data_IF_611096942666
#
_entry.id   IF_611096942666
#
_cell.length_a   1.000
_cell.length_b   1.000
_cell.length_c   1.000
_cell.angle_alpha   90.00
_cell.angle_beta   90.00
_cell.angle_gamma   90.00
#
_symmetry.space_group_name_H-M   'P 1'
#
loop_
_entity.id
_entity.type
_entity.pdbx_description
1 polymer ?
#
# COMPACT_ATOMS: atom_id res chain seq x y z
N UNK A 1 -16.90 -4.72 -11.24
CA UNK A 1 -15.17 -4.08 -11.51
C UNK A 1 -14.81 -4.85 -12.03
N UNK A 2 -14.65 -4.54 -13.45
CA UNK A 2 -14.27 -5.23 -14.69
C UNK A 2 -12.60 -5.72 -14.35
N UNK A 3 -12.63 -7.17 -15.03
CA UNK A 3 -11.54 -7.65 -14.39
C UNK A 3 -9.98 -7.20 -15.65
N UNK A 4 -9.89 -5.58 -15.26
CA UNK A 4 -8.76 -4.97 -15.72
C UNK A 4 -7.58 -5.30 -15.54
N UNK A 5 -6.99 -6.55 -16.82
CA UNK A 5 -5.60 -7.22 -16.51
C UNK A 5 -4.30 -6.27 -17.34
N UNK A 6 -3.38 -5.71 -16.63
CA UNK A 6 -2.70 -4.41 -17.49
C UNK A 6 -1.11 -4.81 -17.77
N UNK A 7 -1.13 -5.26 -18.97
CA UNK A 7 0.24 -5.86 -18.94
C UNK A 7 1.13 -4.51 -19.02
N UNK A 8 2.55 -4.82 -18.67
CA UNK A 8 3.64 -3.74 -18.18
C UNK A 8 4.76 -4.34 -19.21
N UNK A 9 4.60 -3.23 -20.41
CA UNK A 9 5.46 -3.16 -21.70
C UNK A 9 6.77 -2.85 -20.84
N UNK A 10 7.77 -3.60 -20.29
CA UNK A 10 8.97 -2.63 -19.55
C UNK A 10 10.31 -2.72 -20.72
N UNK A 11 10.54 -1.40 -21.64
CA UNK A 11 11.20 -1.00 -22.30
C UNK A 11 12.74 -0.69 -22.38
N UNK A 12 12.45 -0.93 -20.69
CA UNK A 12 14.20 -0.60 -20.38
C UNK A 12 15.00 -1.48 -19.80
N UNK A 13 14.72 -2.80 -19.64
CA UNK A 13 16.05 -3.65 -19.38
C UNK A 13 15.68 -4.93 -20.28
N UNK A 14 16.95 -4.84 -20.97
CA UNK A 14 17.48 -5.66 -21.81
C UNK A 14 17.45 -7.23 -20.99
N UNK A 15 17.14 -7.73 -19.78
CA UNK A 15 17.69 -8.56 -19.18
C UNK A 15 16.39 -9.92 -18.21
N UNK A 16 15.17 -9.39 -18.87
CA UNK A 16 14.08 -10.24 -18.36
C UNK A 16 12.52 -10.50 -19.29
N UNK A 17 13.18 -11.07 -20.14
CA UNK A 17 12.37 -11.27 -21.49
C UNK A 17 10.34 -11.99 -20.81
N UNK A 18 10.59 -11.86 -19.63
CA UNK A 18 9.23 -12.46 -18.73
C UNK A 18 8.45 -10.99 -18.68
N UNK A 19 7.63 -11.01 -19.66
CA UNK A 19 6.25 -9.87 -19.50
C UNK A 19 5.35 -10.10 -18.38
N UNK A 20 5.25 -8.80 -17.40
CA UNK A 20 4.85 -9.03 -16.26
C UNK A 20 3.19 -8.33 -16.56
N UNK A 21 2.41 -8.76 -15.52
CA UNK A 21 0.92 -8.28 -15.89
C UNK A 21 0.28 -8.23 -14.48
N UNK A 22 -0.20 -6.94 -14.15
CA UNK A 22 -1.05 -6.47 -13.11
C UNK A 22 -2.71 -6.94 -12.92
N UNK A 23 -3.27 -7.77 -11.90
CA UNK A 23 -4.91 -7.42 -11.95
C UNK A 23 -5.57 -7.59 -10.70
N UNK A 24 -6.33 -7.30 -10.54
CA UNK A 24 -7.42 -7.47 -8.88
C UNK A 24 -7.81 -9.26 -9.07
N UNK A 25 -7.71 -9.55 -7.52
CA UNK A 25 -7.52 -10.79 -6.65
C UNK A 25 -9.08 -11.13 -6.03
N UNK A 26 -9.47 -12.36 -6.56
CA UNK A 26 -10.77 -12.41 -6.08
C UNK A 26 -10.57 -13.15 -4.76
N UNK A 27 -11.74 -13.93 -4.04
CA UNK A 27 -11.26 -13.89 -2.33
C UNK A 27 -10.64 -14.93 -2.14
N UNK A 28 -10.43 -15.70 -2.96
CA UNK A 28 -9.74 -17.10 -2.58
C UNK A 28 -8.56 -16.58 -3.02
N UNK A 29 -7.90 -16.43 -4.05
CA UNK A 29 -6.56 -15.74 -4.08
C UNK A 29 -5.94 -14.83 -3.26
N UNK A 30 -6.98 -13.70 -2.20
CA UNK A 30 -6.87 -13.03 -1.02
C UNK A 30 -6.37 -14.13 -0.05
N UNK A 31 -7.12 -15.39 0.41
CA UNK A 31 -7.15 -16.19 0.97
C UNK A 31 -5.71 -16.64 0.87
N UNK A 32 -5.55 -16.64 0.00
CA UNK A 32 -4.23 -18.20 -0.28
C UNK A 32 -2.73 -17.16 0.19
N UNK A 33 -2.55 -15.61 -0.53
CA UNK A 33 -1.90 -14.93 -0.19
C UNK A 33 -2.04 -14.24 1.17
N UNK A 34 -2.82 -14.45 1.87
CA UNK A 34 -2.84 -13.93 3.51
C UNK A 34 -2.44 -14.96 3.86
N UNK A 35 -2.51 -16.31 4.22
CA UNK A 35 -1.81 -17.37 4.59
C UNK A 35 -0.38 -17.40 4.45
N UNK A 36 -0.19 -17.58 2.89
CA UNK A 36 0.92 -17.69 2.84
C UNK A 36 2.35 -16.65 2.44
N UNK A 37 1.94 -15.69 2.39
CA UNK A 37 2.66 -14.29 2.49
C UNK A 37 2.30 -13.14 3.65
N UNK A 38 1.14 -12.89 3.66
CA UNK A 38 0.70 -11.37 4.88
C UNK A 38 1.41 -11.81 6.26
N UNK A 39 0.96 -12.91 6.59
CA UNK A 39 1.26 -13.53 7.89
C UNK A 39 2.80 -13.44 8.40
N UNK A 40 3.32 -13.55 7.03
CA UNK A 40 5.11 -13.82 7.36
C UNK A 40 6.20 -12.80 6.99
N UNK A 41 5.40 -11.89 5.71
CA UNK A 41 6.28 -10.80 5.58
C UNK A 41 5.80 -9.38 6.11
N UNK A 42 5.36 -9.72 7.05
CA UNK A 42 4.41 -8.18 7.78
C UNK A 42 4.34 -8.73 9.58
N UNK A 43 4.31 -7.83 10.05
CA UNK A 43 4.84 -7.85 12.02
C UNK A 43 3.44 -8.39 12.11
N UNK A 44 3.15 -9.42 13.08
CA UNK A 44 1.58 -9.97 14.09
C UNK A 44 0.95 -8.88 14.20
N UNK A 45 1.55 -7.88 14.61
CA UNK A 45 0.96 -6.28 14.82
C UNK A 45 0.60 -5.57 13.90
N UNK A 46 0.44 -5.10 12.31
CA UNK A 46 0.35 -4.44 11.74
C UNK A 46 -0.58 -5.55 10.88
N UNK A 47 -0.77 -6.61 10.91
CA UNK A 47 -1.44 -7.89 9.96
C UNK A 47 -2.75 -7.41 10.70
N UNK A 48 -3.98 -6.75 9.67
CA UNK A 48 -5.55 -7.50 10.00
C UNK A 48 -6.04 -8.28 9.49
N UNK A 49 -6.95 -8.51 10.70
CA UNK A 49 -7.74 -10.06 10.59
C UNK A 49 -8.48 -10.39 9.03
N UNK A 50 -8.13 -11.46 8.16
CA UNK A 50 -8.51 -11.85 6.84
C UNK A 50 -9.90 -11.48 7.25
N UNK A 51 -11.17 -11.73 7.98
CA UNK A 51 -12.43 -11.67 8.10
C UNK A 51 -12.44 -10.17 7.82
N UNK A 52 -11.95 -9.14 8.47
CA UNK A 52 -12.09 -7.69 8.42
C UNK A 52 -12.06 -7.18 6.51
N UNK A 53 -10.71 -8.23 6.25
CA UNK A 53 -10.20 -7.50 4.96
C UNK A 53 -11.20 -8.10 3.98
N UNK A 54 -11.77 -9.26 3.86
CA UNK A 54 -13.17 -9.87 3.06
C UNK A 54 -14.28 -9.26 3.13
N UNK A 55 -14.80 -8.75 4.40
CA UNK A 55 -16.42 -8.20 4.94
C UNK A 55 -15.76 -6.74 4.11
N UNK A 56 -14.83 -5.67 4.13
CA UNK A 56 -14.52 -4.55 3.29
C UNK A 56 -14.39 -5.26 2.13
N UNK A 57 -13.93 -5.78 1.68
CA UNK A 57 -14.10 -6.15 0.35
C UNK A 57 -15.39 -6.36 -0.43
N UNK A 58 -16.34 -6.93 0.10
CA UNK A 58 -17.54 -7.63 0.14
C UNK A 58 -18.55 -6.11 0.09
N UNK A 59 -17.67 -5.21 1.19
CA UNK A 59 -18.88 -3.58 1.21
C UNK A 59 -17.70 -2.63 -0.37
N UNK A 60 -16.99 -3.36 -1.19
CA UNK A 60 -16.17 -2.28 -1.94
C UNK A 60 -15.55 -1.36 -1.62
N UNK A 61 -14.73 -1.25 -0.27
CA UNK A 61 -14.07 -0.85 0.38
C UNK A 61 -12.32 -1.10 0.41
N UNK A 62 -12.35 -2.48 0.07
CA UNK A 62 -11.31 -3.34 0.38
C UNK A 62 -10.70 -4.12 -1.26
N UNK A 63 -9.28 -4.03 -1.41
CA UNK A 63 -9.24 -4.68 -3.03
C UNK A 63 -7.76 -5.28 -2.83
N UNK A 64 -7.26 -6.50 -3.86
CA UNK A 64 -5.76 -6.19 -3.97
C UNK A 64 -5.44 -6.35 -5.34
N UNK A 65 -4.34 -5.74 -5.73
CA UNK A 65 -3.86 -6.32 -6.91
C UNK A 65 -2.63 -7.55 -6.86
N UNK A 66 -2.40 -8.41 -7.31
CA UNK A 66 -1.39 -9.10 -7.45
C UNK A 66 -0.50 -8.90 -9.03
N UNK A 67 0.37 -8.88 -8.75
CA UNK A 67 1.26 -8.63 -10.38
C UNK A 67 2.11 -10.31 -10.25
N UNK A 68 2.35 -10.41 -11.78
CA UNK A 68 2.39 -12.13 -11.95
C UNK A 68 3.62 -11.98 -13.23
N UNK A 69 4.34 -12.70 -13.26
CA UNK A 69 4.95 -13.17 -14.45
C UNK A 69 4.00 -14.01 -15.65
N UNK A 70 4.70 -14.23 -16.55
CA UNK A 70 3.72 -14.53 -17.78
C UNK A 70 3.54 -15.97 -17.70
N UNK A 71 4.31 -16.43 -16.83
CA UNK A 71 3.57 -17.90 -16.35
C UNK A 71 3.00 -18.42 -15.23
N UNK A 72 2.44 -17.32 -14.94
CA UNK A 72 1.28 -17.29 -13.99
C UNK A 72 1.96 -17.05 -12.38
N UNK A 73 3.23 -17.46 -12.17
CA UNK A 73 3.59 -16.86 -10.82
C UNK A 73 3.36 -16.04 -10.32
N UNK A 74 3.52 -15.51 -9.08
CA UNK A 74 3.27 -14.70 -8.18
C UNK A 74 4.05 -13.90 -7.85
N UNK A 75 4.68 -12.69 -8.58
CA UNK A 75 5.24 -11.90 -8.30
C UNK A 75 5.62 -10.76 -7.04
N UNK A 76 4.36 -10.39 -7.14
CA UNK A 76 4.04 -8.86 -5.90
C UNK A 76 2.54 -8.99 -5.71
N UNK A 77 2.05 -8.18 -4.06
CA UNK A 77 0.84 -8.37 -4.12
C UNK A 77 0.65 -6.66 -3.54
N UNK A 78 -0.34 -6.32 -3.25
CA UNK A 78 -1.06 -5.05 -2.61
C UNK A 78 -2.51 -4.53 -2.08
N UNK A 79 -2.56 -4.56 -1.42
CA UNK A 79 -4.23 -3.94 -0.51
C UNK A 79 -4.04 -2.36 -0.71
N UNK A 80 -5.48 -2.69 -0.70
CA UNK A 80 -5.89 -1.37 -0.83
C UNK A 80 -7.21 -0.82 -0.11
N UNK A 81 -7.12 0.45 0.73
CA UNK A 81 -8.14 0.89 1.41
C UNK A 81 -9.14 1.84 0.04
N UNK A 82 -9.88 1.54 -0.49
CA UNK A 82 -10.82 2.76 -1.00
C UNK A 82 -11.52 3.42 0.21
N UNK A 83 -11.24 4.80 0.17
CA UNK A 83 -12.23 5.81 1.15
C UNK A 83 -13.55 6.30 0.48
N UNK A 84 -14.47 6.06 0.53
CA UNK A 84 -15.91 5.98 0.27
C UNK A 84 -16.02 7.68 -0.09
N UNK A 85 -15.70 8.00 1.35
CA UNK A 85 -15.74 9.55 1.46
C UNK A 85 -14.52 10.87 0.83
N UNK A 86 -13.61 10.20 0.18
CA UNK A 86 -12.32 11.26 -0.54
C UNK A 86 -12.19 10.23 -1.30
N UNK A 87 -11.71 10.54 -2.85
CA UNK A 87 -11.17 10.35 -4.01
C UNK A 87 -9.79 9.73 -3.65
N UNK A 88 -9.29 8.96 -2.48
CA UNK A 88 -8.44 8.51 -2.04
C UNK A 88 -8.34 6.75 -1.88
N UNK A 89 -7.11 6.33 -2.15
CA UNK A 89 -6.77 4.92 -2.14
C UNK A 89 -5.76 5.36 -0.93
N UNK A 90 -5.60 4.44 -0.13
CA UNK A 90 -4.85 3.66 0.86
C UNK A 90 -3.92 2.30 0.52
N UNK A 91 -2.70 2.82 0.53
CA UNK A 91 -2.19 1.62 0.09
C UNK A 91 -1.57 1.05 1.65
N UNK A 92 -2.33 -0.20 1.61
CA UNK A 92 -2.09 -1.27 3.06
C UNK A 92 -1.03 -1.94 3.28
N UNK A 93 -0.67 -2.83 2.28
CA UNK A 93 -0.04 -3.68 2.36
C UNK A 93 0.70 -3.47 0.96
N UNK A 94 1.76 -3.55 0.70
CA UNK A 94 3.05 -3.49 -0.98
C UNK A 94 4.09 -4.85 -0.50
N UNK A 95 4.26 -6.00 -1.13
CA UNK A 95 5.39 -6.67 -0.84
C UNK A 95 5.81 -7.17 -2.32
N UNK A 96 6.63 -7.22 -2.71
CA UNK A 96 7.51 -8.64 -3.59
C UNK A 96 7.83 -10.06 -2.73
N UNK A 97 7.21 -10.68 -3.03
CA UNK A 97 7.43 -11.94 -3.30
C UNK A 97 8.98 -12.33 -2.58
N UNK A 98 9.41 -13.03 -1.31
CA UNK A 98 10.40 -13.19 -1.24
C UNK A 98 11.79 -13.60 -2.07
N UNK A 99 11.79 -14.76 -3.16
CA UNK A 99 12.31 -14.98 -3.93
C UNK A 99 12.41 -14.66 -5.24
N UNK A 100 12.11 -13.32 -5.20
CA UNK A 100 11.45 -12.38 -6.63
C UNK A 100 12.44 -10.83 -6.24
N UNK A 101 12.35 -10.73 -4.68
CA UNK A 101 13.35 -9.54 -4.88
C UNK A 101 14.41 -9.03 -5.26
N UNK A 102 15.28 -7.79 -5.54
CA UNK A 102 16.02 -7.02 -5.77
C UNK A 102 16.39 -7.42 -7.64
N UNK A 103 15.16 -7.15 -8.25
CA UNK A 103 15.03 -7.31 -9.46
C UNK A 103 13.94 -5.76 -9.99
N UNK A 104 14.21 -4.51 -9.39
CA UNK A 104 13.25 -3.23 -8.99
C UNK A 104 12.10 -3.92 -9.46
N UNK A 105 11.25 -4.65 -9.35
CA UNK A 105 9.86 -5.20 -9.29
C UNK A 105 8.99 -4.42 -8.56
N UNK A 106 9.42 -3.97 -7.22
CA UNK A 106 8.72 -3.23 -6.44
C UNK A 106 8.36 -1.51 -6.69
N UNK A 107 9.60 -0.90 -7.30
CA UNK A 107 9.68 -0.30 -8.56
C UNK A 107 8.52 0.07 -9.43
N UNK A 108 8.66 -1.07 -10.29
CA UNK A 108 7.53 -1.32 -11.46
C UNK A 108 6.07 -1.57 -10.87
N UNK A 109 6.37 -2.54 -10.05
CA UNK A 109 4.47 -2.37 -9.23
C UNK A 109 3.97 -1.26 -8.53
N UNK A 110 4.96 -0.58 -7.73
CA UNK A 110 4.47 0.91 -7.47
C UNK A 110 4.40 1.84 -8.40
N UNK A 111 4.75 2.28 -9.64
CA UNK A 111 4.81 2.90 -10.79
C UNK A 111 3.57 2.60 -11.27
N UNK A 112 3.01 1.36 -11.62
CA UNK A 112 1.56 1.19 -11.69
C UNK A 112 0.72 0.67 -10.96
N UNK A 113 0.53 0.91 -9.51
CA UNK A 113 -0.24 1.47 -8.68
C UNK A 113 -0.50 2.56 -8.92
N UNK A 114 0.48 3.22 -8.86
CA UNK A 114 -0.08 5.02 -9.11
C UNK A 114 -0.61 5.36 -10.37
N UNK A 115 -0.13 5.03 -11.74
CA UNK A 115 -0.98 4.37 -12.67
C UNK A 115 -2.55 4.68 -12.84
N UNK A 116 -2.94 3.30 -12.03
CA UNK A 116 -4.48 3.04 -11.37
C UNK A 116 -5.05 3.93 -10.77
N UNK A 117 -4.57 4.61 -9.52
CA UNK A 117 -4.80 5.56 -9.02
C UNK A 117 -5.04 6.74 -9.58
N UNK A 118 -4.40 6.97 -10.50
CA UNK A 118 -4.12 8.64 -11.30
C UNK A 118 -5.58 8.17 -12.23
N UNK A 119 -5.90 7.65 -13.41
CA UNK A 119 -6.55 6.78 -14.33
C UNK A 119 -8.13 6.44 -13.05
N UNK A 120 -8.03 6.75 -11.97
CA UNK A 120 -9.08 6.46 -11.24
C UNK A 120 -9.77 7.60 -10.47
N UNK A 121 -8.88 8.95 -10.81
CA UNK A 121 -9.03 10.52 -10.72
C UNK A 121 -9.05 10.66 -9.16
N UNK A 122 -7.88 9.66 -8.12
CA UNK A 122 -7.58 9.40 -6.81
C UNK A 122 -6.27 9.50 -6.49
N UNK A 123 -5.99 10.04 -5.63
CA UNK A 123 -4.70 10.18 -4.57
C UNK A 123 -4.29 9.21 -4.39
N UNK A 124 -3.12 8.59 -4.61
CA UNK A 124 -2.42 6.77 -3.22
C UNK A 124 -1.65 8.00 -2.56
N UNK A 125 -2.19 7.34 -1.53
CA UNK A 125 -1.20 7.70 -0.04
C UNK A 125 -0.77 6.28 0.80
N UNK A 126 -0.25 6.15 1.42
CA UNK A 126 0.74 4.95 2.17
C UNK A 126 0.86 5.44 3.63
N UNK A 127 1.37 4.39 4.17
CA UNK A 127 1.85 4.92 6.12
C UNK A 127 3.26 4.26 6.01
N UNK A 128 4.13 4.81 6.08
CA UNK A 128 5.54 3.90 6.68
C UNK A 128 5.76 4.31 8.46
N UNK A 129 6.54 3.86 8.67
CA UNK A 129 6.86 4.29 10.31
C UNK A 129 7.76 5.06 10.32
N UNK A 130 7.23 5.90 11.48
CA UNK A 130 8.75 7.45 11.73
C UNK A 130 9.33 7.04 12.09
N UNK A 131 10.80 7.43 11.77
CA UNK A 131 11.79 6.65 11.84
C UNK A 131 12.61 7.83 13.41
N UNK A 132 11.87 8.79 13.61
CA UNK A 132 12.08 9.77 14.21
C UNK A 132 11.63 9.46 16.07
N UNK A 133 10.78 8.25 16.17
CA UNK A 133 10.26 7.66 17.53
C UNK A 133 11.43 6.84 17.43
N UNK A 134 12.06 6.05 16.57
CA UNK A 134 12.70 4.88 16.76
C UNK A 134 14.31 4.83 16.96
N UNK A 135 14.54 4.10 18.45
CA UNK A 135 15.48 3.81 19.02
C UNK A 135 17.00 3.81 17.33
N UNK A 136 18.14 4.32 17.87
CA UNK A 136 18.73 3.75 16.47
C UNK A 136 19.07 2.46 16.20
N UNK A 137 19.60 2.14 15.39
CA UNK A 137 19.70 0.30 14.80
C UNK A 137 19.36 0.05 13.55
N UNK A 138 19.50 -0.92 13.16
CA UNK A 138 18.50 -1.60 11.99
C UNK A 138 17.82 -1.23 11.89
N UNK A 139 16.27 -1.56 12.51
CA UNK A 139 15.01 -0.55 12.69
C UNK A 139 14.54 0.10 11.99
N UNK A 140 15.97 1.51 12.71
CA UNK A 140 15.33 2.78 11.81
C UNK A 140 16.02 2.67 10.93
N UNK A 141 17.03 2.54 10.80
CA UNK A 141 17.77 2.53 9.40
C UNK A 141 16.91 1.85 8.34
N UNK A 142 15.92 0.55 8.44
CA UNK A 142 15.31 0.33 7.86
C UNK A 142 13.88 0.87 6.93
N UNK A 143 13.63 1.79 8.25
CA UNK A 143 12.20 2.90 8.12
C UNK A 143 12.85 3.37 7.10
N UNK A 144 13.84 4.29 7.44
CA UNK A 144 14.71 5.14 6.57
C UNK A 144 14.84 4.77 5.21
N UNK A 145 15.65 3.46 4.93
CA UNK A 145 15.38 2.81 3.67
C UNK A 145 13.98 2.82 3.00
N UNK A 146 13.03 2.53 3.32
CA UNK A 146 11.59 2.39 3.04
C UNK A 146 10.91 4.03 2.53
N UNK A 147 11.45 4.54 3.38
CA UNK A 147 10.77 6.49 3.41
C UNK A 147 11.55 6.52 1.77
N UNK A 148 12.86 6.48 1.95
CA UNK A 148 13.82 6.51 0.84
C UNK A 148 13.63 6.01 -1.06
N UNK A 149 13.07 4.64 -0.64
CA UNK A 149 12.45 3.84 -1.45
C UNK A 149 11.21 4.38 -1.90
N UNK A 150 10.19 4.62 -1.32
CA UNK A 150 9.09 5.35 -2.01
C UNK A 150 9.28 7.02 -2.78
N UNK A 151 9.71 7.49 -1.87
CA UNK A 151 10.46 8.76 -2.66
C UNK A 151 11.18 9.18 -3.59
N UNK A 152 12.45 8.14 -3.67
CA UNK A 152 13.10 7.46 -5.24
C UNK A 152 11.78 7.04 -6.04
N UNK A 153 10.86 6.96 -5.76
CA UNK A 153 9.94 6.18 -6.75
C UNK A 153 9.04 7.42 -6.98
N UNK A 154 8.85 8.48 -6.83
CA UNK A 154 7.85 10.07 -7.16
C UNK A 154 6.85 9.89 -6.44
N UNK A 155 7.13 9.42 -4.76
CA UNK A 155 5.91 9.55 -3.80
C UNK A 155 6.58 10.71 -2.93
N UNK A 156 5.70 11.80 -2.50
CA UNK A 156 5.67 12.89 -1.71
C UNK A 156 5.44 12.89 -0.54
N UNK A 157 6.53 13.27 0.80
CA UNK A 157 6.22 12.79 1.96
C UNK A 157 5.95 14.17 1.94
N UNK A 158 4.52 14.06 2.81
CA UNK A 158 3.62 14.75 3.70
C UNK A 158 4.53 15.33 5.18
N UNK A 159 3.98 16.61 5.78
CA UNK A 159 4.55 16.62 7.17
C UNK A 159 3.56 16.41 8.16
N UNK A 160 2.38 15.31 7.65
CA UNK A 160 1.37 14.87 8.21
C UNK A 160 2.42 14.27 9.26
N UNK A 161 1.99 13.61 10.67
CA UNK A 161 2.71 12.70 11.32
C UNK A 161 1.39 11.86 12.07
N UNK A 162 1.47 10.79 12.61
CA UNK A 162 -0.14 10.25 12.96
C UNK A 162 0.34 9.10 13.58
N UNK A 163 0.24 9.17 15.28
CA UNK A 163 0.08 7.94 16.15
C UNK A 163 -0.90 7.09 15.98
N UNK A 164 -0.72 5.65 15.66
CA UNK A 164 -1.72 4.97 15.36
C UNK A 164 -1.63 3.09 15.85
N UNK A 165 -1.90 2.91 17.08
CA UNK A 165 -2.00 1.11 17.35
C UNK A 165 -0.31 0.79 18.25
N UNK A 166 -0.18 2.07 18.39
CA UNK A 166 1.39 1.88 19.38
C UNK A 166 2.51 2.00 18.61
N UNK A 167 1.97 3.12 17.39
CA UNK A 167 3.14 3.09 16.41
C UNK A 167 3.12 4.96 15.97
N UNK A 168 4.57 5.22 15.37
CA UNK A 168 3.90 6.90 14.61
C UNK A 168 4.55 6.11 13.31
N UNK A 169 4.00 7.18 12.86
CA UNK A 169 3.66 7.14 10.78
C UNK A 169 3.95 8.53 9.89
N UNK A 170 4.38 8.57 9.12
CA UNK A 170 4.22 9.47 8.11
C UNK A 170 3.77 8.90 7.23
N UNK A 171 3.35 9.93 6.78
CA UNK A 171 2.35 9.65 5.60
C UNK A 171 2.76 10.05 3.86
N UNK A 172 2.91 9.49 3.05
CA UNK A 172 3.64 9.60 1.62
C UNK A 172 2.45 9.43 0.69
N UNK A 173 2.47 10.27 -0.03
CA UNK A 173 1.08 10.22 -1.05
C UNK A 173 2.21 10.51 -2.73
N UNK A 174 1.23 9.87 -3.73
CA UNK A 174 1.18 10.29 -5.14
C UNK A 174 -0.05 10.83 -5.32
N UNK A 175 0.53 11.86 -6.83
CA UNK A 175 -0.97 13.10 -6.98
C UNK A 175 -0.52 14.07 -6.77
N UNK A 176 -1.46 14.96 -7.15
CA UNK A 176 -1.57 16.55 -7.31
C UNK A 176 -0.89 17.54 -5.57
N UNK A 177 -0.65 18.20 -5.41
CA UNK A 177 -0.10 19.00 -4.19
C UNK A 177 -1.31 18.83 -3.30
N UNK A 178 -0.75 18.44 -2.12
CA UNK A 178 -2.15 18.74 -1.13
C UNK A 178 -1.13 19.44 -0.07
N UNK A 179 -2.02 20.35 0.54
CA UNK A 179 -1.33 20.61 1.65
C UNK A 179 -1.59 20.26 3.18
N UNK A 180 -0.64 20.45 4.32
CA UNK A 180 -0.70 19.44 4.94
C UNK A 180 -2.29 19.37 6.29
N UNK A 181 -2.74 20.55 6.37
CA UNK A 181 -4.06 20.45 7.36
C UNK A 181 -4.96 20.09 6.25
N UNK A 182 -4.85 19.51 4.95
CA UNK A 182 -5.82 18.82 4.09
C UNK A 182 -5.48 17.04 3.89
N UNK A 183 -4.34 17.23 4.61
CA UNK A 183 -3.79 15.57 4.36
C UNK A 183 -4.05 15.41 6.09
N UNK A 184 -3.86 15.90 6.65
CA UNK A 184 -4.60 15.45 8.22
C UNK A 184 -5.63 15.29 7.98
N UNK A 185 -6.72 15.97 7.21
CA UNK A 185 -8.50 15.66 7.16
C UNK A 185 -8.31 14.54 6.25
N UNK A 186 -7.58 14.23 5.29
CA UNK A 186 -7.57 13.17 4.04
C UNK A 186 -7.42 11.56 4.91
N UNK A 187 -6.51 11.91 6.09
CA UNK A 187 -5.77 10.57 6.52
C UNK A 187 -7.21 10.36 7.89
N UNK A 188 -7.44 11.82 8.33
CA UNK A 188 -8.60 10.54 9.41
C UNK A 188 -9.92 10.87 8.56
N UNK A 189 -10.55 11.11 7.52
CA UNK A 189 -11.83 10.45 6.67
C UNK A 189 -11.27 9.25 6.89
N UNK A 190 -10.07 9.07 6.00
CA UNK A 190 -9.74 7.42 5.44
C UNK A 190 -9.98 5.97 6.69
N UNK A 191 -9.25 6.55 7.75
CA UNK A 191 -9.11 6.04 9.12
C UNK A 191 -11.10 5.71 9.48
N UNK A 192 -11.40 6.88 9.71
CA UNK A 192 -12.70 6.85 9.85
C UNK A 192 -13.68 6.16 9.07
N UNK A 193 -13.50 5.99 7.89
CA UNK A 193 -14.46 5.56 6.74
C UNK A 193 -14.10 3.76 6.83
N UNK A 194 -12.65 3.45 7.35
CA UNK A 194 -12.33 2.26 7.49
C UNK A 194 -12.55 1.53 8.94
N UNK A 195 -12.17 2.32 9.88
CA UNK A 195 -12.03 1.68 11.29
C UNK A 195 -13.32 2.24 11.90
N UNK A 196 -14.51 3.40 11.52
CA UNK A 196 -15.07 3.51 12.21
C UNK A 196 -14.91 4.70 13.43
N UNK A 197 -15.35 5.97 13.73
CA UNK A 197 -15.27 6.87 13.90
C UNK A 197 -14.97 6.55 15.74
N UNK A 198 -15.48 5.51 16.15
CA UNK A 198 -15.44 5.52 17.92
C UNK A 198 -13.81 4.97 17.70
N UNK A 199 -13.72 3.69 16.96
CA UNK A 199 -11.95 3.51 17.01
C UNK A 199 -10.67 4.94 16.83
N UNK A 200 -11.27 5.55 15.91
CA UNK A 200 -10.12 6.17 15.32
C UNK A 200 -9.87 7.45 16.43
N UNK A 201 -11.36 7.89 17.77
CA UNK A 201 -11.02 8.59 18.48
C UNK A 201 -10.31 7.96 19.68
N UNK A 202 -10.15 6.89 20.10
CA UNK A 202 -9.51 5.87 20.81
C UNK A 202 -8.30 5.62 20.57
N UNK A 203 -7.80 5.86 19.18
CA UNK A 203 -6.42 4.96 18.97
C UNK A 203 -4.98 5.61 17.64
N UNK A 204 -6.12 7.17 17.31
CA UNK A 204 -5.60 7.81 16.11
C UNK A 204 -5.03 9.25 16.90
N UNK A 205 -3.50 9.85 16.90
CA UNK A 205 -3.91 11.60 17.25
C UNK A 205 -2.64 11.76 15.87
N UNK A 206 -3.03 13.04 15.48
CA UNK A 206 -2.51 13.67 14.50
C UNK A 206 -1.69 15.18 15.12
N UNK A 207 -0.06 14.78 15.01
CA UNK A 207 1.03 15.77 15.18
C UNK A 207 1.24 16.87 14.37
#
# INVERSE_FOLDING_TARGET
MDNISVRINNTDTQDNANGLYIRILEADEITDIYNEHIVTDFPASEVKPLSQMLRKREQGQYFVYGMFEDNGELAGYAYFIKCSNKDVYLLDYLAIVKNKRSKHLGSIFLQELKNIAVNDDRLLMLEVENPDYADEGAAKDYMIKRIGFYKKNGMKLSNTSCYFLGNEYRILYAGDEVEDDYMDEITDTVYRDFFGDQFVDMNVRFH
#
